data_IF_369387766167
#
_entry.id   IF_369387766167
#
_cell.length_a   1.000
_cell.length_b   1.000
_cell.length_c   1.000
_cell.angle_alpha   90.00
_cell.angle_beta   90.00
_cell.angle_gamma   90.00
#
_symmetry.space_group_name_H-M   'P 1'
#
loop_
_entity.id
_entity.type
_entity.pdbx_description
1 polymer ?
#
# COMPACT_ATOMS: atom_id res chain seq x y z
N UNK A 1 -41.63 14.66 10.96
CA UNK A 1 -40.16 14.99 11.02
C UNK A 1 -39.43 13.79 11.28
N UNK A 2 -38.17 14.15 10.30
CA UNK A 2 -37.27 13.18 10.39
C UNK A 2 -36.11 14.07 11.05
N UNK A 3 -35.66 13.38 12.26
CA UNK A 3 -34.21 14.48 13.34
C UNK A 3 -32.82 13.94 12.07
N UNK A 4 -32.92 15.41 11.23
CA UNK A 4 -31.48 15.24 9.99
C UNK A 4 -30.59 15.87 10.99
N UNK A 5 -30.16 16.30 12.10
CA UNK A 5 -28.68 16.80 12.41
C UNK A 5 -27.87 16.20 13.78
N UNK A 6 -27.96 15.06 13.90
CA UNK A 6 -26.99 14.54 14.95
C UNK A 6 -25.73 14.46 13.95
N UNK A 7 -24.78 15.56 14.82
CA UNK A 7 -23.33 15.88 14.27
C UNK A 7 -23.07 14.53 14.19
N UNK A 8 -22.38 13.94 12.72
CA UNK A 8 -21.68 12.83 13.10
C UNK A 8 -20.52 13.21 13.43
N UNK A 9 -20.07 13.09 15.09
CA UNK A 9 -18.87 13.14 15.53
C UNK A 9 -17.58 13.11 14.24
N UNK A 10 -16.97 13.75 14.42
CA UNK A 10 -15.79 13.83 13.47
C UNK A 10 -14.98 12.75 13.69
N UNK A 11 -14.81 11.90 12.60
CA UNK A 11 -13.79 10.45 12.50
C UNK A 11 -12.77 11.28 12.95
N UNK A 12 -12.42 10.26 13.32
CA UNK A 12 -11.00 10.59 13.86
C UNK A 12 -10.02 10.75 11.94
N UNK A 13 -9.07 11.56 12.07
CA UNK A 13 -8.35 11.78 10.86
C UNK A 13 -7.65 10.68 10.31
N UNK A 14 -6.99 10.65 9.29
CA UNK A 14 -6.37 9.14 8.27
C UNK A 14 -5.47 9.54 9.16
N UNK A 15 -4.44 7.86 9.44
CA UNK A 15 -3.55 7.94 9.94
C UNK A 15 -2.69 7.57 8.63
N UNK A 16 -1.71 8.63 9.20
CA UNK A 16 -0.90 8.45 7.70
C UNK A 16 1.01 8.40 8.51
N UNK A 17 1.28 7.59 8.16
CA UNK A 17 2.86 7.08 8.18
C UNK A 17 3.90 7.51 6.63
N UNK A 18 4.69 8.25 7.02
CA UNK A 18 5.82 8.45 5.90
C UNK A 18 6.82 7.41 5.46
N UNK A 19 7.49 7.00 4.56
CA UNK A 19 8.25 6.03 4.12
C UNK A 19 8.23 5.43 3.18
N UNK A 20 9.01 4.51 2.74
CA UNK A 20 9.21 3.44 1.65
C UNK A 20 8.63 2.40 1.82
N UNK A 21 7.01 2.56 1.07
CA UNK A 21 5.81 1.28 1.19
C UNK A 21 6.81 -0.03 0.98
N UNK A 22 7.19 -0.18 -0.07
CA UNK A 22 7.83 -1.14 -0.74
C UNK A 22 9.16 -1.74 0.63
N UNK A 23 9.62 -0.97 1.20
CA UNK A 23 11.13 -1.53 2.06
C UNK A 23 10.66 -1.75 3.25
N UNK A 24 9.49 -0.84 3.90
CA UNK A 24 9.43 -0.24 5.15
C UNK A 24 7.61 -0.19 4.95
N UNK A 25 7.05 -1.26 5.02
CA UNK A 25 5.62 -1.50 5.12
C UNK A 25 5.29 -0.81 6.90
N UNK A 26 4.56 0.34 6.81
CA UNK A 26 3.90 1.42 8.06
C UNK A 26 2.37 0.19 8.46
N UNK A 27 2.32 -0.53 7.61
CA UNK A 27 1.06 -1.15 8.15
C UNK A 27 0.81 -2.56 7.94
N UNK A 28 2.01 -3.85 8.22
CA UNK A 28 2.35 -5.00 7.81
C UNK A 28 1.24 -6.03 8.13
N UNK A 29 0.42 -5.78 9.00
CA UNK A 29 -1.43 -6.45 9.46
C UNK A 29 -2.43 -6.26 9.29
N UNK A 30 -2.58 -4.51 8.23
CA UNK A 30 -3.87 -4.19 7.78
C UNK A 30 -4.37 -4.83 6.68
N UNK A 31 -5.71 -6.01 6.72
CA UNK A 31 -6.04 -6.17 6.24
C UNK A 31 -7.11 -4.89 5.58
N UNK A 32 -7.19 -4.64 4.10
CA UNK A 32 -8.27 -4.11 3.49
C UNK A 32 -9.46 -4.21 2.82
N UNK A 33 -10.41 -3.91 2.67
CA UNK A 33 -11.09 -4.51 1.72
C UNK A 33 -11.42 -3.77 0.26
N UNK A 34 -10.44 -2.33 0.04
CA UNK A 34 -10.09 -2.25 -0.76
C UNK A 34 -8.99 -1.09 -0.95
N UNK A 35 -8.36 -1.12 -1.35
CA UNK A 35 -7.08 -0.26 -1.60
C UNK A 35 -6.81 0.58 -2.93
N UNK A 36 -6.67 1.65 -3.40
CA UNK A 36 -6.73 2.65 -4.37
C UNK A 36 -5.31 3.48 -4.29
N UNK A 37 -4.16 2.98 -5.16
CA UNK A 37 -3.30 3.97 -5.19
C UNK A 37 -2.79 4.33 -6.28
N UNK A 38 -1.62 5.24 -6.85
CA UNK A 38 -1.88 5.50 -8.09
C UNK A 38 -0.06 5.87 -7.81
N UNK A 39 0.92 4.31 -8.26
CA UNK A 39 2.20 4.73 -7.52
C UNK A 39 2.75 5.15 -8.23
N UNK A 40 4.21 5.17 -8.70
CA UNK A 40 5.24 6.41 -9.85
C UNK A 40 5.68 4.74 -10.42
N UNK A 41 5.56 5.19 -11.59
CA UNK A 41 5.79 4.13 -12.99
C UNK A 41 7.30 3.82 -13.54
N UNK A 42 7.72 3.06 -13.78
CA UNK A 42 9.16 2.66 -14.24
C UNK A 42 9.81 3.15 -13.30
N UNK A 43 10.05 3.11 -12.03
CA UNK A 43 10.63 2.99 -10.97
C UNK A 43 11.98 2.26 -10.92
N UNK A 44 13.42 2.23 -11.10
CA UNK A 44 14.19 1.14 -10.94
C UNK A 44 14.67 0.92 -9.67
N UNK A 45 14.58 2.08 -8.45
CA UNK A 45 15.30 2.13 -7.37
C UNK A 45 14.17 1.48 -6.41
N UNK A 46 13.11 1.26 -6.87
CA UNK A 46 12.31 0.82 -5.84
C UNK A 46 12.59 -0.50 -4.57
N UNK A 47 13.44 -1.63 -5.25
CA UNK A 47 14.41 -2.16 -3.81
C UNK A 47 14.27 -3.64 -4.30
N UNK A 48 14.15 -3.61 -5.20
CA UNK A 48 14.53 -5.36 -6.00
C UNK A 48 15.46 -6.01 -5.84
N UNK A 49 16.87 -5.36 -5.57
CA UNK A 49 17.66 -6.35 -4.41
C UNK A 49 17.38 -7.05 -3.21
N UNK A 50 16.85 -5.78 -2.09
CA UNK A 50 16.97 -5.84 -0.45
C UNK A 50 15.86 -6.60 -0.65
N UNK A 51 14.70 -7.09 -1.56
CA UNK A 51 13.35 -7.19 -1.36
C UNK A 51 13.35 -9.17 -2.20
N UNK A 52 14.56 -9.37 -2.46
CA UNK A 52 14.66 -10.82 -3.33
C UNK A 52 14.15 -12.19 -3.19
N UNK A 53 13.91 -11.43 -1.53
CA UNK A 53 13.10 -12.92 -0.81
C UNK A 53 12.10 -12.44 -0.32
N UNK A 54 11.27 -11.37 0.06
CA UNK A 54 10.14 -10.63 0.50
C UNK A 54 9.13 -12.13 0.01
N UNK A 55 8.61 -12.17 1.39
CA UNK A 55 7.13 -13.27 1.24
C UNK A 55 5.73 -12.94 0.61
N UNK A 56 5.76 -11.51 0.39
CA UNK A 56 4.36 -11.12 -0.49
C UNK A 56 4.77 -11.74 -2.13
N UNK A 57 6.19 -11.95 -2.62
CA UNK A 57 6.01 -12.09 -3.89
C UNK A 57 5.35 -14.01 -4.70
N UNK A 58 3.93 -13.74 -4.19
CA UNK A 58 3.14 -14.87 -4.48
C UNK A 58 3.52 -15.54 -5.74
N UNK A 59 3.31 -14.52 -6.71
CA UNK A 59 3.55 -14.66 -8.04
C UNK A 59 4.96 -14.78 -8.73
N UNK A 60 6.05 -14.55 -7.80
CA UNK A 60 7.46 -14.13 -8.28
C UNK A 60 8.07 -12.77 -8.10
N UNK A 61 9.15 -12.57 -8.10
CA UNK A 61 9.46 -11.58 -8.02
C UNK A 61 9.49 -10.62 -8.91
N UNK A 62 9.08 -9.68 -8.72
CA UNK A 62 8.48 -8.74 -10.17
C UNK A 62 9.69 -8.09 -10.66
N UNK A 63 9.74 -8.14 -12.32
CA UNK A 63 11.51 -7.43 -12.58
C UNK A 63 11.84 -6.33 -12.01
N UNK A 64 13.13 -5.14 -11.95
CA UNK A 64 13.62 -4.96 -11.58
C UNK A 64 12.86 -3.26 -12.73
N UNK A 65 12.69 -3.80 -13.61
CA UNK A 65 11.70 -2.56 -14.52
C UNK A 65 10.20 -2.80 -14.48
N UNK A 66 9.76 -3.19 -13.50
CA UNK A 66 8.40 -3.07 -13.74
C UNK A 66 7.81 -2.94 -12.04
N UNK A 67 7.98 -2.11 -11.43
CA UNK A 67 7.50 -1.75 -10.41
C UNK A 67 6.06 -1.40 -9.55
N UNK A 68 5.42 -1.81 -11.09
CA UNK A 68 4.36 -1.63 -10.94
C UNK A 68 3.53 -3.34 -10.22
N UNK A 69 4.31 -3.93 -10.75
CA UNK A 69 4.17 -4.94 -10.21
C UNK A 69 4.34 -5.43 -8.57
N UNK A 70 5.32 -5.32 -8.32
CA UNK A 70 5.78 -4.90 -6.83
C UNK A 70 4.51 -3.71 -6.19
N UNK A 71 3.83 -2.83 -6.90
CA UNK A 71 2.60 -2.52 -6.31
C UNK A 71 1.34 -3.29 -6.08
N UNK A 72 1.37 -4.17 -7.14
CA UNK A 72 -0.26 -4.87 -7.24
C UNK A 72 0.61 -6.30 -6.22
N UNK A 73 1.29 -7.01 -6.15
CA UNK A 73 1.36 -8.21 -4.96
C UNK A 73 1.50 -7.40 -3.71
N UNK A 74 1.95 -6.19 -3.46
CA UNK A 74 2.22 -5.56 -2.25
C UNK A 74 0.72 -5.16 -1.53
N UNK A 75 -0.65 -4.72 -2.59
CA UNK A 75 -1.90 -4.43 -2.17
C UNK A 75 -3.30 -6.02 -2.10
N UNK A 76 -2.19 -7.36 -2.56
CA UNK A 76 -3.04 -8.27 -2.21
C UNK A 76 -3.07 -9.34 -1.07
#
# INVERSE_FOLDING_TARGET
>A
ALDADTPRGAAPGPDLRTGDTLRADAFPELAADTVLCHPPFNERNWGHEELAYDPRWEYGLPARTESELAWVQHVL
#
